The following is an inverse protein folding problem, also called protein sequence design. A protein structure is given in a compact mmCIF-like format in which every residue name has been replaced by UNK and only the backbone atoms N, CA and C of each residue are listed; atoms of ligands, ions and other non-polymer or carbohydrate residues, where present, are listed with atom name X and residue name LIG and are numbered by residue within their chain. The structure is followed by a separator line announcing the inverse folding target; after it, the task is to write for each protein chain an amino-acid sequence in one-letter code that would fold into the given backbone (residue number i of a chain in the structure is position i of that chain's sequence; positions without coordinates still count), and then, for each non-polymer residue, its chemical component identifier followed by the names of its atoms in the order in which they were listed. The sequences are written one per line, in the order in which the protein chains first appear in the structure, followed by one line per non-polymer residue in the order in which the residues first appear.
data_IF_288471396964
#
_entry.id   IF_288471396964
#
_cell.length_a   1.000
_cell.length_b   1.000
_cell.length_c   1.000
_cell.angle_alpha   90.00
_cell.angle_beta   90.00
_cell.angle_gamma   90.00
#
_symmetry.space_group_name_H-M   'P 1'
#
loop_
_entity.id
_entity.type
_entity.pdbx_description
1 polymer ?
#
# COMPACT_ATOMS: atom_id res chain seq x y z
N UNK A 1 32.54 -16.04 -23.37
CA UNK A 1 31.04 -16.14 -22.91
C UNK A 1 30.75 -15.29 -22.17
N UNK A 2 31.96 -14.78 -21.13
CA UNK A 2 32.16 -13.61 -20.27
C UNK A 2 31.70 -12.06 -20.60
N UNK A 3 32.43 -11.97 -22.34
CA UNK A 3 32.37 -10.45 -22.49
C UNK A 3 31.23 -10.54 -23.01
N UNK A 4 30.14 -11.75 -23.74
CA UNK A 4 29.03 -11.43 -24.16
C UNK A 4 28.27 -11.22 -23.22
N UNK A 5 28.22 -12.00 -21.97
CA UNK A 5 27.29 -11.87 -20.47
C UNK A 5 27.36 -10.59 -20.44
N UNK A 6 28.83 -9.57 -20.01
CA UNK A 6 28.66 -8.11 -19.77
C UNK A 6 28.24 -7.62 -20.88
N UNK A 7 28.31 -7.34 -22.09
CA UNK A 7 27.86 -6.76 -23.06
C UNK A 7 26.49 -6.89 -23.30
N UNK A 8 25.62 -7.88 -22.60
CA UNK A 8 24.18 -8.39 -23.02
C UNK A 8 23.80 -7.27 -22.10
N UNK A 9 23.86 -7.42 -20.89
CA UNK A 9 23.58 -6.40 -19.86
C UNK A 9 23.95 -5.25 -19.99
N UNK A 10 24.79 -4.73 -20.29
CA UNK A 10 25.13 -3.27 -20.50
C UNK A 10 24.15 -2.68 -21.62
N UNK A 11 24.12 -3.21 -23.07
CA UNK A 11 23.65 -2.83 -23.80
C UNK A 11 21.81 -3.14 -23.49
N UNK A 12 20.91 -4.06 -22.60
CA UNK A 12 19.93 -4.40 -22.13
C UNK A 12 19.29 -3.37 -22.17
N UNK A 13 19.53 -2.28 -21.18
CA UNK A 13 18.78 -1.29 -20.52
C UNK A 13 18.67 -0.18 -21.50
N UNK A 14 19.33 0.19 -22.62
CA UNK A 14 19.04 0.71 -23.45
C UNK A 14 18.41 0.25 -24.40
N UNK A 15 18.28 -1.14 -24.95
CA UNK A 15 17.51 -1.85 -25.91
C UNK A 15 15.79 -2.06 -25.11
N UNK A 16 16.01 -1.65 -23.90
CA UNK A 16 14.74 -1.79 -23.48
C UNK A 16 14.10 -0.39 -23.42
N UNK A 17 14.84 0.76 -23.08
CA UNK A 17 14.57 1.96 -23.62
C UNK A 17 13.74 2.09 -24.59
N UNK A 18 15.03 2.19 -25.80
CA UNK A 18 14.48 2.28 -26.72
C UNK A 18 13.18 0.98 -27.45
N UNK A 19 12.73 -0.03 -26.64
CA UNK A 19 11.53 -0.84 -27.52
C UNK A 19 10.40 -0.78 -26.38
N UNK A 20 10.43 -0.60 -25.47
CA UNK A 20 9.50 -0.67 -24.53
C UNK A 20 8.67 0.67 -24.16
N UNK A 21 9.72 1.66 -23.71
CA UNK A 21 9.22 3.30 -23.16
C UNK A 21 8.88 4.05 -23.68
N UNK A 22 9.55 4.03 -25.48
CA UNK A 22 9.02 4.70 -26.16
C UNK A 22 7.17 4.77 -26.84
N UNK A 23 6.67 3.73 -26.51
CA UNK A 23 5.16 3.23 -27.00
C UNK A 23 4.12 3.05 -25.62
N UNK A 24 4.62 3.72 -24.31
CA UNK A 24 4.11 3.80 -23.24
C UNK A 24 3.96 5.66 -22.52
N UNK A 25 3.07 5.95 -22.96
CA UNK A 25 2.63 7.26 -22.53
C UNK A 25 2.26 7.07 -20.81
N UNK A 26 3.34 7.57 -20.66
CA UNK A 26 3.58 7.34 -19.31
C UNK A 26 4.17 9.19 -18.48
N UNK A 27 3.17 9.54 -17.96
CA UNK A 27 3.28 10.92 -16.83
C UNK A 27 4.93 10.96 -16.61
N UNK A 28 5.66 12.12 -16.90
CA UNK A 28 7.19 12.74 -17.23
C UNK A 28 7.51 12.14 -15.60
N UNK A 29 7.11 11.38 -14.12
CA UNK A 29 7.78 11.49 -13.13
C UNK A 29 7.57 9.79 -12.96
N UNK A 30 6.51 9.71 -13.80
CA UNK A 30 6.65 7.37 -13.54
C UNK A 30 7.50 6.91 -14.41
N UNK A 31 7.62 7.46 -15.85
CA UNK A 31 8.29 6.72 -16.63
C UNK A 31 10.28 7.01 -16.29
N UNK A 32 10.30 7.80 -16.07
CA UNK A 32 11.88 7.89 -15.17
C UNK A 32 11.80 7.32 -14.15
N UNK A 33 11.14 7.10 -13.36
CA UNK A 33 11.27 6.34 -11.99
C UNK A 33 11.37 4.93 -12.56
N UNK A 34 10.37 3.84 -13.69
CA UNK A 34 10.73 2.87 -13.77
C UNK A 34 11.81 2.78 -14.89
N UNK A 35 12.57 3.22 -15.06
CA UNK A 35 13.67 3.35 -16.11
C UNK A 35 14.45 3.37 -15.06
N UNK A 36 14.42 4.10 -14.14
CA UNK A 36 15.74 4.18 -13.70
C UNK A 36 15.56 2.74 -12.32
N UNK A 37 14.43 2.30 -11.89
CA UNK A 37 14.34 0.90 -11.23
C UNK A 37 14.91 0.08 -12.04
N UNK A 38 14.51 0.28 -13.25
CA UNK A 38 14.84 -0.94 -14.39
C UNK A 38 16.01 -0.89 -14.76
N UNK A 39 17.26 0.09 -14.79
CA UNK A 39 18.68 0.42 -14.56
C UNK A 39 19.13 -0.55 -13.63
N UNK A 40 19.04 -0.32 -12.40
CA UNK A 40 19.86 -0.65 -11.13
C UNK A 40 19.41 -2.26 -11.09
N UNK A 41 18.21 -2.43 -11.33
CA UNK A 41 18.05 -4.05 -11.15
C UNK A 41 18.73 -4.40 -12.22
N UNK A 42 19.25 -4.29 -13.33
CA UNK A 42 19.69 -4.76 -14.55
C UNK A 42 21.37 -4.74 -14.36
N UNK A 43 21.93 -3.17 -13.44
CA UNK A 43 23.13 -3.40 -12.88
C UNK A 43 23.68 -4.37 -11.91
N UNK A 44 22.49 -4.55 -11.02
CA UNK A 44 22.69 -5.51 -9.79
C UNK A 44 22.85 -6.97 -10.13
N UNK A 45 21.88 -7.38 -11.28
CA UNK A 45 22.33 -8.84 -12.00
C UNK A 45 23.06 -9.17 -12.82
N UNK A 46 23.63 -7.68 -13.37
CA UNK A 46 24.51 -8.18 -14.02
C UNK A 46 25.64 -7.97 -13.33
N UNK A 47 26.18 -7.30 -12.13
CA UNK A 47 27.38 -7.67 -10.98
C UNK A 47 27.42 -8.83 -10.18
N UNK A 48 25.76 -9.36 -9.69
CA UNK A 48 26.06 -10.91 -9.63
C UNK A 48 26.50 -11.88 -10.49
N UNK A 49 26.10 -11.76 -11.62
CA UNK A 49 26.75 -13.02 -12.23
C UNK A 49 28.19 -12.37 -13.37
N UNK A 50 28.64 -11.40 -13.07
CA UNK A 50 29.96 -10.73 -13.28
C UNK A 50 30.67 -11.67 -11.87
N UNK A 51 30.44 -11.63 -11.12
CA UNK A 51 31.14 -11.70 -9.47
C UNK A 51 31.31 -13.42 -9.77
N UNK A 52 30.37 -13.96 -10.64
CA UNK A 52 30.35 -15.46 -10.19
C UNK A 52 31.25 -16.24 -11.39
N UNK A 53 31.35 -15.44 -12.51
CA UNK A 53 32.52 -15.68 -13.55
C UNK A 53 33.57 -15.33 -13.37
N UNK A 54 33.85 -14.48 -12.59
CA UNK A 54 35.19 -14.05 -11.72
C UNK A 54 35.87 -14.88 -11.34
N UNK A 55 35.40 -16.06 -10.95
CA UNK A 55 35.64 -17.44 -9.59
C UNK A 55 35.69 -16.62 -8.41
N UNK A 56 34.85 -15.84 -7.95
CA UNK A 56 34.43 -15.31 -6.25
C UNK A 56 33.44 -16.52 -6.23
N UNK A 57 33.72 -17.21 -5.35
CA UNK A 57 32.64 -18.55 -5.48
C UNK A 57 30.96 -18.03 -4.65
N UNK A 58 30.31 -18.54 -5.51
CA UNK A 58 28.97 -17.92 -5.24
C UNK A 58 28.28 -17.94 -3.97
N UNK A 59 29.05 -19.43 -3.15
CA UNK A 59 28.89 -19.48 -1.53
C UNK A 59 28.96 -18.32 -0.97
N UNK A 60 30.36 -17.66 -1.05
CA UNK A 60 30.39 -16.37 -0.67
C UNK A 60 29.38 -15.23 -0.74
N UNK A 61 29.06 -14.96 -1.42
CA UNK A 61 27.97 -13.96 -2.06
C UNK A 61 26.65 -14.49 -1.56
N UNK A 62 26.08 -15.40 -1.12
CA UNK A 62 24.77 -16.04 -0.65
C UNK A 62 24.12 -14.90 1.11
N UNK A 63 25.26 -15.06 1.65
CA UNK A 63 24.86 -14.42 3.24
C UNK A 63 24.85 -12.62 2.55
N UNK A 64 25.43 -12.26 2.09
CA UNK A 64 25.60 -10.71 1.34
C UNK A 64 24.25 -10.42 1.08
N UNK A 65 23.77 -11.08 -0.39
CA UNK A 65 22.40 -11.51 -0.71
C UNK A 65 21.18 -11.33 -0.27
N UNK A 66 21.54 -12.81 0.86
CA UNK A 66 20.28 -12.91 1.80
C UNK A 66 20.07 -12.18 2.76
N UNK A 67 21.49 -11.25 3.35
CA UNK A 67 21.31 -10.09 4.24
C UNK A 67 20.32 -8.54 3.80
N UNK A 68 20.75 -8.51 2.33
CA UNK A 68 20.57 -7.69 1.87
C UNK A 68 18.85 -7.84 0.72
N UNK A 69 18.07 -9.33 1.02
CA UNK A 69 17.16 -9.46 0.73
C UNK A 69 15.90 -9.45 1.86
N UNK A 70 16.53 -9.57 3.20
CA UNK A 70 15.81 -9.27 4.16
C UNK A 70 15.62 -8.21 4.57
N UNK A 71 17.19 -7.22 4.71
CA UNK A 71 16.32 -5.92 4.88
C UNK A 71 16.22 -5.18 4.06
N UNK A 72 15.57 -5.12 2.86
CA UNK A 72 14.97 -4.58 1.67
C UNK A 72 13.86 -5.17 2.10
N UNK A 73 13.65 -6.72 2.24
CA UNK A 73 12.16 -7.14 2.60
C UNK A 73 11.49 -6.30 4.06
N UNK A 74 12.28 -6.23 4.94
CA UNK A 74 11.68 -4.92 6.26
C UNK A 74 11.24 -4.01 5.73
N UNK A 75 12.05 -3.18 4.79
CA UNK A 75 12.10 -1.98 4.42
C UNK A 75 10.40 -1.53 3.51
N UNK A 76 10.42 -2.47 2.65
CA UNK A 76 9.16 -2.80 1.56
C UNK A 76 8.13 -3.53 2.44
N UNK A 77 7.98 -4.12 3.97
CA UNK A 77 7.12 -4.93 4.47
C UNK A 77 5.80 -3.98 4.58
N UNK A 78 5.71 -2.59 5.20
CA UNK A 78 4.41 -1.49 5.03
C UNK A 78 3.92 -1.48 3.79
N UNK A 79 4.77 -1.20 2.96
CA UNK A 79 4.05 -0.79 1.60
C UNK A 79 3.38 -2.10 1.10
N UNK A 80 3.58 -3.19 1.39
CA UNK A 80 3.41 -4.43 0.78
C UNK A 80 2.19 -5.11 1.66
N UNK A 81 2.36 -5.13 2.80
CA UNK A 81 1.02 -5.12 3.77
C UNK A 81 -0.19 -4.04 3.21
N UNK A 82 -0.19 -2.45 3.06
CA UNK A 82 -1.07 -1.72 2.65
C UNK A 82 -2.07 -2.37 1.45
N UNK A 83 -0.75 -2.38 0.63
CA UNK A 83 -1.46 -3.11 -1.01
C UNK A 83 -1.83 -4.13 -0.76
N UNK A 84 -1.56 -5.41 0.32
CA UNK A 84 -2.61 -6.74 -0.21
C UNK A 84 -3.62 -6.19 0.87
N UNK A 85 -3.51 -5.42 1.76
CA UNK A 85 -4.97 -4.74 2.58
C UNK A 85 -6.05 -4.43 1.91
N UNK A 86 -5.45 -3.39 0.73
CA UNK A 86 -6.05 -2.77 -0.54
C UNK A 86 -7.25 -3.71 -1.47
N UNK A 87 -6.51 -4.85 -1.35
CA UNK A 87 -6.80 -6.24 -2.19
C UNK A 87 -8.13 -6.59 -1.27
N UNK A 88 -7.95 -6.72 -0.12
CA UNK A 88 -8.72 -7.76 0.85
C UNK A 88 -9.65 -6.44 0.96
N UNK A 89 -9.69 -5.55 0.81
CA UNK A 89 -10.72 -4.54 1.39
C UNK A 89 -11.69 -4.72 0.08
N UNK A 90 -11.14 -4.49 -1.12
CA UNK A 90 -11.95 -4.57 -2.19
C UNK A 90 -12.28 -6.06 -3.00
N UNK A 91 -12.24 -7.31 -1.87
CA UNK A 91 -12.68 -8.12 -2.62
C UNK A 91 -13.83 -8.84 -1.34
N UNK A 92 -13.51 -8.87 -0.20
CA UNK A 92 -14.53 -9.33 0.89
C UNK A 92 -15.24 -7.82 1.21
N UNK A 93 -14.96 -6.77 1.09
CA UNK A 93 -15.93 -5.57 0.87
C UNK A 93 -16.18 -5.11 2.69
N UNK A 94 -14.83 -5.33 3.48
CA UNK A 94 -15.44 -5.13 5.21
C UNK A 94 -15.87 -3.67 5.33
N UNK A 95 -15.59 -2.55 4.35
CA UNK A 95 -15.92 -0.99 4.48
C UNK A 95 -16.36 -1.00 2.70
N UNK A 96 -17.00 -0.08 2.55
CA UNK A 96 -17.67 0.65 1.33
C UNK A 96 -17.54 1.83 1.19
N UNK A 97 -17.41 2.94 -0.44
CA UNK A 97 -17.90 4.08 -0.92
C UNK A 97 -18.98 4.27 0.18
N UNK A 98 -18.99 5.30 1.08
CA UNK A 98 -20.21 5.93 2.01
C UNK A 98 -20.20 5.56 3.16
N UNK A 99 -19.90 4.20 3.73
CA UNK A 99 -19.83 4.17 4.83
C UNK A 99 -19.50 4.87 6.13
N UNK A 100 -20.34 4.85 6.99
CA UNK A 100 -19.94 5.47 8.00
C UNK A 100 -18.90 4.86 9.19
N UNK A 101 -17.47 5.65 9.51
CA UNK A 101 -16.71 4.44 9.57
C UNK A 101 -16.03 4.99 10.99
N UNK A 102 -15.97 4.25 12.42
CA UNK A 102 -15.12 4.99 13.17
C UNK A 102 -13.70 4.09 13.24
N UNK A 103 -12.72 4.53 12.81
CA UNK A 103 -11.84 3.79 13.20
C UNK A 103 -10.60 4.67 14.21
N UNK A 104 -10.05 3.92 16.10
CA UNK A 104 -9.73 4.71 16.42
C UNK A 104 -10.22 5.82 17.17
N UNK A 105 -10.17 7.13 17.08
CA UNK A 105 -10.90 8.58 17.88
C UNK A 105 -11.60 9.27 16.36
N UNK A 106 -10.95 8.53 15.29
CA UNK A 106 -11.25 9.55 14.24
C UNK A 106 -13.49 8.62 13.20
N UNK A 107 -14.01 9.47 13.57
CA UNK A 107 -15.12 9.22 12.97
C UNK A 107 -15.88 9.71 11.40
N UNK A 108 -16.02 8.64 10.00
CA UNK A 108 -16.74 9.87 9.24
C UNK A 108 -17.17 9.17 8.41
N UNK A 109 -17.45 9.33 7.09
CA UNK A 109 -17.88 8.79 5.48
C UNK A 109 -16.55 8.27 4.84
N UNK A 110 -16.88 7.05 4.44
CA UNK A 110 -15.65 6.83 3.27
C UNK A 110 -15.99 7.50 1.84
N UNK A 111 -15.14 7.88 1.16
CA UNK A 111 -15.00 8.69 0.23
C UNK A 111 -14.15 7.92 -0.90
N UNK A 112 -12.94 7.39 -0.06
CA UNK A 112 -12.56 6.87 -2.01
C UNK A 112 -11.42 5.53 -0.77
N UNK A 113 -11.54 4.26 -1.61
CA UNK A 113 -10.50 3.20 -1.82
C UNK A 113 -9.43 3.53 -2.34
N UNK A 114 -8.13 3.96 -2.08
CA UNK A 114 -6.97 3.49 -3.45
C UNK A 114 -6.08 2.52 -2.74
N UNK A 115 -5.47 1.82 -3.82
CA UNK A 115 -4.02 0.56 -3.59
C UNK A 115 -3.58 0.73 -2.00
N UNK A 116 -3.24 1.91 -1.47
CA UNK A 116 -2.17 1.82 -0.01
C UNK A 116 -3.35 2.52 0.96
N UNK A 117 -3.96 3.35 0.86
CA UNK A 117 -4.96 4.38 1.75
C UNK A 117 -6.76 4.35 0.97
N UNK A 118 -7.31 4.51 2.14
CA UNK A 118 -8.74 5.14 2.13
C UNK A 118 -8.56 6.31 2.81
N UNK A 119 -9.39 6.82 1.83
CA UNK A 119 -9.99 8.87 2.41
C UNK A 119 -11.13 8.03 3.31
N UNK A 120 -11.37 8.80 4.34
CA UNK A 120 -12.41 9.51 5.33
C UNK A 120 -12.83 10.50 5.13
N UNK A 121 -14.33 11.12 4.98
CA UNK A 121 -14.16 12.60 5.45
C UNK A 121 -15.31 12.86 6.69
N UNK A 122 -14.45 13.62 7.30
CA UNK A 122 -15.40 14.07 8.67
C UNK A 122 -16.24 14.69 8.31
N UNK A 123 -17.34 14.98 9.58
CA UNK A 123 -18.60 15.75 9.01
C UNK A 123 -17.61 17.65 8.66
N UNK A 124 -16.35 17.74 9.49
CA UNK A 124 -16.18 19.06 8.89
C UNK A 124 -15.82 19.15 7.64
N UNK A 125 -16.21 18.09 6.46
CA UNK A 125 -15.17 18.23 5.55
C UNK A 125 -13.69 17.90 5.42
N UNK A 126 -12.88 17.81 6.73
CA UNK A 126 -11.51 17.36 6.58
C UNK A 126 -11.50 15.51 6.22
N UNK A 127 -10.41 16.10 5.00
CA UNK A 127 -9.76 14.44 4.77
C UNK A 127 -9.40 13.50 5.37
N UNK A 128 -9.22 12.36 5.91
CA UNK A 128 -8.48 11.94 7.29
C UNK A 128 -7.45 10.30 5.70
N UNK A 129 -6.69 10.09 5.90
CA UNK A 129 -5.69 9.18 4.92
C UNK A 129 -5.64 8.23 5.88
N UNK A 130 -6.11 6.92 5.78
CA UNK A 130 -6.01 6.11 6.57
C UNK A 130 -5.35 4.90 5.67
N UNK A 131 -4.09 4.20 6.32
CA UNK A 131 -3.70 3.33 6.06
C UNK A 131 -4.38 1.80 5.64
N UNK A 132 -4.30 1.38 4.62
CA UNK A 132 -5.87 -0.02 4.38
C UNK A 132 -5.07 -1.04 5.50
N UNK A 133 -4.02 -1.20 5.79
CA UNK A 133 -3.21 -2.03 6.66
C UNK A 133 -4.33 -2.00 8.18
N UNK A 134 -4.21 -0.70 8.58
CA UNK A 134 -4.98 0.09 9.32
C UNK A 134 -6.52 -0.36 9.66
N UNK A 135 -7.59 -1.14 8.55
CA UNK A 135 -8.96 -2.18 8.68
C UNK A 135 -8.40 -3.16 8.43
N UNK A 136 -7.62 -3.92 8.61
CA UNK A 136 -6.95 -5.61 8.68
C UNK A 136 -6.34 -6.01 9.72
N UNK A 137 -6.09 -5.21 10.77
CA UNK A 137 -5.26 -5.27 11.86
C UNK A 137 -5.79 -4.86 12.87
N UNK A 138 -6.74 -3.27 12.65
CA UNK A 138 -6.96 -2.53 13.61
C UNK A 138 -8.54 -2.83 14.20
N UNK A 139 -9.21 -2.49 15.48
CA UNK A 139 -10.73 -3.04 15.25
C UNK A 139 -10.74 -1.31 14.66
N UNK A 140 -11.97 -1.41 14.24
CA UNK A 140 -12.73 -0.31 13.65
C UNK A 140 -14.47 -0.71 13.78
N UNK A 141 -15.26 0.33 13.98
CA UNK A 141 -16.75 -0.09 13.96
C UNK A 141 -16.80 0.93 12.68
N UNK A 142 -17.82 -0.39 11.70
CA UNK A 142 -18.46 0.00 10.95
C UNK A 142 -20.21 0.29 10.93
N UNK A 143 -20.68 1.50 11.11
CA UNK A 143 -21.80 2.13 11.38
C UNK A 143 -23.08 1.72 10.57
N UNK A 144 -22.86 1.44 9.37
CA UNK A 144 -23.66 1.49 7.69
C UNK A 144 -23.18 -0.38 7.18
N UNK A 145 -22.99 -1.03 7.75
CA UNK A 145 -22.10 -2.15 7.28
C UNK A 145 -23.77 -3.12 6.89
N UNK A 146 -24.35 -3.39 7.91
CA UNK A 146 -25.52 -4.41 7.93
C UNK A 146 -26.92 -3.76 7.73
N UNK A 147 -27.03 -2.46 8.43
CA UNK A 147 -28.13 -1.56 8.48
C UNK A 147 -27.54 -0.01 8.50
N UNK A 148 -28.22 0.94 7.82
CA UNK A 148 -27.91 2.23 7.98
C UNK A 148 -28.68 3.16 9.26
N UNK A 149 -29.21 2.29 9.52
CA UNK A 149 -30.24 2.39 11.11
C UNK A 149 -29.61 3.11 12.48
N UNK A 150 -28.65 3.97 13.20
CA UNK A 150 -28.10 3.73 14.33
C UNK A 150 -28.86 4.23 15.37
N UNK A 151 -28.85 3.34 16.38
CA UNK A 151 -29.19 3.87 17.86
C UNK A 151 -28.54 4.67 18.29
N UNK A 152 -29.19 5.74 18.84
CA UNK A 152 -29.18 7.04 19.12
C UNK A 152 -29.96 6.57 20.90
N UNK A 153 -28.97 6.55 22.22
CA UNK A 153 -29.60 6.19 23.39
C UNK A 153 -29.95 7.58 23.70
N UNK A 154 -30.41 8.98 24.26
CA UNK A 154 -30.27 9.80 25.09
C UNK A 154 -31.20 9.55 26.10
N UNK A 155 -30.17 10.21 26.91
CA UNK A 155 -30.16 10.10 28.73
C UNK A 155 -30.26 11.67 29.17
N UNK A 156 -31.54 11.64 29.30
CA UNK A 156 -32.27 12.68 29.99
C UNK A 156 -32.12 12.47 31.35
N UNK A 157 -31.60 13.67 31.85
CA UNK A 157 -31.70 13.88 33.83
C UNK A 157 -32.65 14.40 33.85
N UNK A 158 -33.46 13.71 34.58
CA UNK A 158 -34.77 14.22 35.32
C UNK A 158 -34.80 15.25 36.74
N UNK A 159 -35.62 16.26 36.68
CA UNK A 159 -35.10 17.09 38.40
C UNK A 159 -36.24 15.79 39.15
N UNK A 160 -35.90 15.23 40.53
CA UNK A 160 -36.52 13.92 41.15
C UNK A 160 -38.66 14.68 41.35
N UNK A 161 -38.44 16.16 40.94
CA UNK A 161 -40.18 16.40 41.41
C UNK A 161 -40.83 16.40 39.72
N UNK A 162 -40.30 15.80 38.50
CA UNK A 162 -40.48 15.32 37.15
C UNK A 162 -41.86 14.43 37.53
N UNK A 163 -43.19 14.88 37.47
CA UNK A 163 -43.97 13.85 37.06
C UNK A 163 -43.71 13.21 35.67
N UNK A 164 -44.53 11.90 35.41
CA UNK A 164 -44.03 11.36 34.49
C UNK A 164 -44.96 10.78 33.94
N UNK A 165 -45.93 11.49 33.91
CA UNK A 165 -47.62 11.39 33.30
C UNK A 165 -47.71 12.69 32.34
N UNK A 166 -47.42 13.80 32.30
CA UNK A 166 -48.09 14.20 31.05
C UNK A 166 -47.89 14.19 29.58
N UNK A 167 -48.68 13.79 29.00
CA UNK A 167 -48.35 13.71 27.48
C UNK A 167 -48.50 14.79 26.82
#
# INVERSE_FOLDING_TARGET
MFIITTQLVRNLPALLELAILQHLDLTPGTGYAITTITKYLLMLIGGLVGFSMIGIEWSKLQWLVAALGVGLGFGLQEIFANFISGLIILFEKPIRIGDTVTIRDLTGSVTKINTRATTISDWDRKEIIVPNKAFITEQFINWSLSDSVTRVVLTIPAPANANSEDQ
#
